data_IF_495653341846
#
_entry.id   IF_495653341846
#
_cell.length_a   1.000
_cell.length_b   1.000
_cell.length_c   1.000
_cell.angle_alpha   90.00
_cell.angle_beta   90.00
_cell.angle_gamma   90.00
#
_symmetry.space_group_name_H-M   'P 1'
#
loop_
_entity.id
_entity.type
_entity.pdbx_description
1 polymer ?
#
# COMPACT_ATOMS: atom_id res chain seq x y z
N UNK A 1 -12.91 -1.34 7.59
CA UNK A 1 -11.25 -0.78 6.63
C UNK A 1 -10.94 -2.39 5.68
N UNK A 2 -11.47 -3.31 6.10
CA UNK A 2 -11.21 -4.60 5.53
C UNK A 2 -11.30 -4.82 4.11
N UNK A 3 -12.76 -4.29 3.61
CA UNK A 3 -13.04 -3.98 2.11
C UNK A 3 -11.64 -3.38 1.27
N UNK A 4 -11.58 -2.45 2.03
CA UNK A 4 -10.71 -1.68 1.57
C UNK A 4 -9.41 -1.77 0.93
N UNK A 5 -8.17 -2.43 2.26
CA UNK A 5 -7.41 -3.41 1.77
C UNK A 5 -7.52 -4.19 0.68
N UNK A 6 -8.88 -5.30 0.34
CA UNK A 6 -8.91 -5.86 -0.75
C UNK A 6 -9.17 -5.24 -2.05
N UNK A 7 -10.04 -4.25 -2.25
CA UNK A 7 -10.34 -3.04 -3.05
C UNK A 7 -8.66 -2.51 -3.38
N UNK A 8 -7.74 -2.46 -2.68
CA UNK A 8 -6.60 -1.92 -2.56
C UNK A 8 -5.76 -2.33 -3.63
N UNK A 9 -5.58 -3.65 -3.32
CA UNK A 9 -4.65 -5.04 -3.83
C UNK A 9 -5.62 -4.99 -5.21
N UNK A 10 -6.51 -5.05 -5.55
CA UNK A 10 -6.59 -5.21 -6.94
C UNK A 10 -6.56 -4.19 -7.53
N UNK A 11 -7.12 -2.82 -7.03
CA UNK A 11 -6.48 -1.44 -8.05
C UNK A 11 -5.26 -1.37 -8.19
N UNK A 12 -4.00 -1.85 -6.97
CA UNK A 12 -2.64 -2.32 -7.50
C UNK A 12 -2.22 -2.62 -8.93
N UNK A 13 -2.51 -3.82 -8.92
CA UNK A 13 -2.50 -5.14 -9.55
C UNK A 13 -3.00 -4.46 -10.68
N UNK A 14 -4.22 -4.10 -10.91
CA UNK A 14 -4.45 -3.12 -12.38
C UNK A 14 -3.47 -2.10 -13.08
N UNK A 15 -3.36 -1.01 -11.61
CA UNK A 15 -2.52 0.33 -11.88
C UNK A 15 -1.35 -0.40 -12.56
N UNK A 16 -0.53 -1.38 -12.27
CA UNK A 16 0.71 -2.35 -12.99
C UNK A 16 0.73 -2.67 -14.23
N UNK A 17 -0.62 -2.68 -14.79
CA UNK A 17 -0.68 -2.87 -16.26
C UNK A 17 -0.44 -1.66 -16.89
N UNK A 18 -0.80 -0.39 -16.43
CA UNK A 18 0.27 0.97 -16.94
C UNK A 18 1.57 0.95 -17.43
N UNK A 19 2.13 0.38 -16.63
CA UNK A 19 3.88 0.11 -16.75
C UNK A 19 4.28 -0.83 -18.10
N UNK A 20 3.10 -1.50 -18.43
CA UNK A 20 3.29 -2.54 -19.59
C UNK A 20 2.79 -1.87 -20.80
N UNK A 21 1.70 -1.12 -20.54
CA UNK A 21 1.39 -0.32 -21.50
C UNK A 21 2.72 1.05 -21.81
N UNK A 22 3.01 1.77 -20.95
CA UNK A 22 3.82 2.71 -21.06
C UNK A 22 5.25 2.20 -21.65
N UNK A 23 5.68 0.41 -21.13
CA UNK A 23 6.47 0.02 -21.69
C UNK A 23 7.98 0.56 -20.93
N UNK A 24 7.27 0.98 -19.37
CA UNK A 24 8.30 1.14 -18.38
C UNK A 24 8.42 0.12 -16.75
N UNK A 25 9.61 0.52 -16.19
CA UNK A 25 9.52 -0.19 -14.64
C UNK A 25 9.91 -1.88 -14.81
N UNK A 26 10.63 -2.00 -16.22
CA UNK A 26 10.90 -3.79 -16.78
C UNK A 26 11.82 -4.14 -15.68
N UNK A 27 12.14 -5.49 -15.18
CA UNK A 27 13.53 -6.28 -14.30
C UNK A 27 14.96 -6.03 -15.57
N UNK A 28 15.59 -6.98 -15.02
CA UNK A 28 17.05 -6.90 -15.59
C UNK A 28 16.64 -8.25 -16.68
N UNK A 29 17.83 -8.52 -17.56
CA UNK A 29 17.46 -9.25 -18.52
C UNK A 29 17.15 -10.92 -18.12
N UNK A 30 16.84 -11.72 -19.16
CA UNK A 30 16.00 -13.14 -18.45
C UNK A 30 16.19 -13.76 -20.06
N UNK A 31 16.52 -15.02 -19.92
CA UNK A 31 16.12 -16.34 -20.24
C UNK A 31 14.77 -17.26 -20.12
N UNK A 32 13.82 -16.67 -19.24
CA UNK A 32 12.38 -17.52 -19.13
C UNK A 32 11.98 -17.41 -20.20
N UNK A 33 10.55 -17.97 -21.07
CA UNK A 33 9.86 -18.02 -22.07
C UNK A 33 8.65 -16.34 -21.79
N UNK A 34 8.75 -16.09 -21.44
CA UNK A 34 7.75 -15.22 -20.95
C UNK A 34 8.07 -13.58 -20.86
N UNK A 35 9.57 -13.58 -21.32
CA UNK A 35 10.25 -12.47 -20.78
C UNK A 35 9.76 -11.52 -22.15
N UNK A 36 10.06 -10.12 -21.77
CA UNK A 36 9.24 -8.78 -22.45
C UNK A 36 10.36 -8.48 -23.00
N UNK A 37 10.41 -8.11 -24.69
CA UNK A 37 10.82 -7.06 -25.20
C UNK A 37 10.12 -6.69 -26.01
N UNK A 38 10.82 -4.69 -26.15
CA UNK A 38 10.29 -3.62 -26.70
C UNK A 38 11.05 -2.57 -27.24
N UNK A 39 11.21 -2.00 -28.80
CA UNK A 39 11.96 -1.11 -29.80
C UNK A 39 12.48 -0.40 -27.81
N UNK A 40 10.86 0.50 -27.28
CA UNK A 40 11.24 0.90 -26.21
C UNK A 40 12.05 1.05 -25.18
N UNK A 41 12.52 -0.40 -24.71
CA UNK A 41 12.43 -1.18 -23.42
C UNK A 41 14.30 -1.04 -23.99
N UNK A 42 14.84 -1.73 -25.35
CA UNK A 42 15.84 -1.78 -26.14
C UNK A 42 16.81 -0.40 -26.21
N UNK A 43 15.82 0.86 -26.70
CA UNK A 43 16.60 1.71 -26.94
C UNK A 43 17.41 2.22 -25.39
N UNK A 44 15.62 2.13 -24.30
CA UNK A 44 16.69 2.66 -22.89
C UNK A 44 17.42 2.05 -22.33
N UNK A 45 17.64 0.29 -22.28
CA UNK A 45 19.13 -0.45 -21.51
C UNK A 45 20.17 0.13 -23.08
N UNK A 46 19.89 0.57 -24.31
CA UNK A 46 21.64 1.57 -25.35
C UNK A 46 21.75 2.91 -24.99
N UNK A 47 20.84 3.57 -24.04
CA UNK A 47 20.62 4.89 -23.78
C UNK A 47 21.59 5.19 -22.32
N UNK A 48 20.87 3.72 -21.19
CA UNK A 48 21.51 4.01 -19.63
C UNK A 48 22.26 2.87 -19.24
N UNK A 49 23.36 2.20 -20.79
CA UNK A 49 24.25 1.02 -20.13
C UNK A 49 25.36 1.36 -19.55
N UNK A 50 25.80 2.71 -19.58
CA UNK A 50 26.79 3.47 -18.85
C UNK A 50 26.64 3.20 -17.08
N UNK A 51 24.85 4.19 -17.24
CA UNK A 51 24.57 3.73 -15.56
C UNK A 51 24.07 2.68 -14.78
N UNK A 52 23.74 1.50 -16.07
CA UNK A 52 23.40 -0.02 -15.62
C UNK A 52 24.62 0.05 -15.31
N UNK A 53 25.93 0.05 -15.94
CA UNK A 53 26.90 -0.87 -15.99
C UNK A 53 27.81 -0.04 -14.36
N UNK A 54 27.92 1.32 -14.18
CA UNK A 54 28.19 1.54 -12.75
C UNK A 54 27.09 0.98 -11.56
N UNK A 55 26.06 0.66 -11.82
CA UNK A 55 25.16 -0.08 -10.75
C UNK A 55 25.58 -1.24 -10.95
N UNK A 56 26.86 -1.67 -11.52
CA UNK A 56 27.19 -3.78 -11.79
C UNK A 56 25.80 -4.49 -12.49
N UNK A 57 24.90 -3.54 -12.95
CA UNK A 57 23.84 -4.30 -13.31
C UNK A 57 24.30 -4.44 -15.41
N UNK A 58 24.54 -5.55 -15.30
CA UNK A 58 24.61 -6.07 -17.15
C UNK A 58 23.90 -6.62 -17.79
N UNK A 59 23.38 -5.39 -18.50
CA UNK A 59 22.09 -5.90 -19.25
C UNK A 59 22.64 -5.32 -21.03
N UNK A 60 22.17 -6.53 -21.78
CA UNK A 60 22.24 -6.90 -22.88
C UNK A 60 20.93 -6.45 -23.86
N UNK A 61 20.97 -5.23 -24.70
CA UNK A 61 19.54 -5.16 -25.24
C UNK A 61 19.15 -5.96 -26.48
N UNK A 62 19.54 -7.46 -26.52
CA UNK A 62 18.84 -7.87 -27.75
C UNK A 62 18.27 -9.29 -26.73
N UNK A 63 18.63 -9.01 -25.57
CA UNK A 63 17.81 -10.18 -24.51
C UNK A 63 16.52 -9.92 -23.84
N UNK A 64 15.84 -10.33 -23.90
CA UNK A 64 14.40 -9.96 -22.85
C UNK A 64 14.48 -9.87 -21.55
N UNK A 65 13.85 -8.86 -20.82
CA UNK A 65 13.43 -8.40 -19.55
C UNK A 65 12.69 -9.46 -18.93
N UNK A 66 12.44 -9.06 -17.58
CA UNK A 66 11.64 -9.57 -16.55
C UNK A 66 10.52 -8.76 -16.37
N UNK A 67 9.14 -8.93 -16.92
CA UNK A 67 7.84 -8.53 -16.70
C UNK A 67 7.71 -8.17 -15.20
N UNK A 68 8.01 -7.83 -14.84
CA UNK A 68 8.34 -6.70 -13.42
C UNK A 68 6.83 -6.58 -12.99
N UNK A 69 5.98 -5.76 -14.01
CA UNK A 69 4.74 -5.52 -14.06
C UNK A 69 4.10 -6.66 -13.83
N UNK A 70 3.99 -7.98 -14.30
CA UNK A 70 2.99 -9.04 -14.57
C UNK A 70 3.51 -9.89 -13.04
N UNK A 71 4.60 -9.80 -12.51
CA UNK A 71 5.18 -10.25 -11.27
C UNK A 71 4.47 -9.82 -10.25
N UNK A 72 4.17 -8.23 -9.91
CA UNK A 72 3.13 -7.56 -9.50
C UNK A 72 2.18 -7.70 -9.24
N UNK A 73 0.96 -7.69 -10.59
CA UNK A 73 -0.09 -7.94 -10.54
C UNK A 73 -0.51 -9.05 -10.24
N UNK A 74 0.30 -10.98 -10.24
CA UNK A 74 -0.17 -12.01 -10.09
C UNK A 74 -0.01 -11.70 -8.46
N UNK A 75 0.98 -11.31 -7.83
CA UNK A 75 0.77 -11.08 -6.48
C UNK A 75 0.14 -10.21 -5.66
N UNK A 76 -0.24 -9.45 -6.27
CA UNK A 76 -1.34 -8.58 -6.11
C UNK A 76 -2.63 -9.52 -5.86
N UNK A 77 -2.96 -9.84 -7.02
CA UNK A 77 -4.18 -11.03 -6.96
C UNK A 77 -3.87 -12.46 -6.19
N UNK A 78 -3.24 -12.80 -6.04
CA UNK A 78 -2.55 -14.02 -5.23
C UNK A 78 -2.71 -13.54 -3.72
N UNK A 79 -1.96 -12.46 -3.51
CA UNK A 79 -2.16 -11.47 -1.84
C UNK A 79 -3.92 -11.48 -1.37
N UNK A 80 -4.59 -11.02 -2.82
CA UNK A 80 -6.13 -10.86 -2.94
C UNK A 80 -7.06 -11.76 -2.34
N UNK A 81 -6.54 -13.03 -2.83
CA UNK A 81 -7.55 -14.50 -3.01
C UNK A 81 -7.02 -15.12 -1.64
N UNK A 82 -5.87 -14.35 -0.89
CA UNK A 82 -5.37 -15.32 0.59
C UNK A 82 -5.93 -14.71 1.49
N UNK A 83 -6.29 -13.14 1.47
CA UNK A 83 -6.93 -12.38 2.18
C UNK A 83 -8.67 -12.78 2.20
N UNK A 84 -8.91 -13.15 1.01
CA UNK A 84 -10.35 -13.60 0.49
C UNK A 84 -10.83 -14.66 1.42
N UNK A 85 -10.09 -15.76 1.03
CA UNK A 85 -10.12 -16.94 1.86
C UNK A 85 -9.63 -16.78 3.20
N UNK A 86 -8.93 -16.59 4.11
CA UNK A 86 -8.89 -16.26 5.62
C UNK A 86 -10.01 -15.48 5.70
N UNK A 87 -10.48 -14.23 5.05
CA UNK A 87 -11.67 -13.66 5.69
C UNK A 87 -13.18 -14.43 5.66
N UNK A 88 -13.27 -15.51 4.70
CA UNK A 88 -14.10 -16.27 4.78
C UNK A 88 -14.23 -17.55 5.61
N UNK A 89 -13.28 -18.14 5.60
CA UNK A 89 -12.78 -19.66 6.62
C UNK A 89 -12.01 -19.27 7.69
N UNK A 90 -11.15 -18.53 7.88
CA UNK A 90 -10.67 -18.72 8.80
C UNK A 90 -10.57 -17.17 9.86
N UNK A 91 -11.89 -16.09 9.75
CA UNK A 91 -11.80 -15.08 10.53
C UNK A 91 -12.03 -15.30 11.75
N UNK A 92 -10.80 -14.93 12.61
CA UNK A 92 -11.33 -15.19 14.15
C UNK A 92 -10.87 -14.14 15.16
N UNK A 93 -10.37 -12.97 14.84
CA UNK A 93 -10.34 -11.66 15.28
C UNK A 93 -10.31 -10.73 14.65
N UNK A 94 -10.68 -9.00 15.21
CA UNK A 94 -10.96 -7.65 14.73
C UNK A 94 -8.88 -7.33 14.14
N UNK A 95 -9.02 -7.18 13.51
CA UNK A 95 -7.31 -6.89 12.68
C UNK A 95 -6.35 -8.15 12.19
N UNK A 96 -7.28 -9.14 12.06
CA UNK A 96 -6.46 -10.47 11.67
C UNK A 96 -6.21 -10.13 9.84
N UNK A 97 -7.34 -9.59 9.45
CA UNK A 97 -6.60 -9.42 8.01
C UNK A 97 -5.66 -8.46 7.72
N UNK A 98 -5.63 -6.86 8.30
CA UNK A 98 -4.53 -6.03 8.19
C UNK A 98 -2.88 -6.69 8.89
N UNK A 99 -2.76 -7.83 9.55
CA UNK A 99 -1.71 -8.46 9.97
C UNK A 99 -1.55 -9.15 8.94
N UNK A 100 -2.33 -10.25 8.08
CA UNK A 100 -2.62 -10.86 6.73
C UNK A 100 -1.61 -10.31 5.90
N UNK A 101 -1.85 -9.31 5.72
CA UNK A 101 -2.10 -7.85 4.77
C UNK A 101 -0.30 -7.58 4.67
N UNK A 102 -0.25 -6.96 6.19
CA UNK A 102 1.04 -6.86 6.24
C UNK A 102 2.15 -7.63 6.26
N UNK A 103 2.10 -8.98 6.45
CA UNK A 103 2.62 -10.05 6.12
C UNK A 103 3.16 -10.31 4.46
N UNK A 104 1.53 -10.41 3.65
CA UNK A 104 2.25 -10.51 2.07
C UNK A 104 2.28 -9.02 1.33
N UNK A 105 2.22 -8.02 1.96
CA UNK A 105 2.68 -6.57 1.14
C UNK A 105 4.12 -6.78 1.80
N UNK A 106 4.76 -7.02 2.88
CA UNK A 106 6.62 -7.41 2.75
C UNK A 106 6.88 -8.60 2.05
N UNK A 107 6.32 -9.57 1.79
CA UNK A 107 6.08 -10.94 1.06
C UNK A 107 6.62 -10.24 -0.41
N UNK A 108 5.43 -9.47 -1.08
CA UNK A 108 5.38 -9.08 -2.17
C UNK A 108 7.08 -8.06 -2.62
N UNK A 109 7.26 -7.05 -1.33
CA UNK A 109 8.25 -6.11 -1.90
C UNK A 109 9.55 -6.68 -1.72
N UNK A 110 9.53 -7.77 -0.53
CA UNK A 110 11.44 -8.63 -0.94
C UNK A 110 11.10 -9.45 -1.89
N UNK A 111 10.62 -10.03 -2.90
CA UNK A 111 10.54 -10.35 -4.06
C UNK A 111 10.38 -9.83 -5.52
N UNK A 112 9.67 -8.62 -5.08
CA UNK A 112 9.66 -7.29 -6.73
C UNK A 112 11.02 -7.07 -6.53
N UNK A 113 11.28 -6.06 -5.08
CA UNK A 113 12.21 -5.53 -4.97
C UNK A 113 13.98 -6.29 -5.00
N UNK A 114 13.75 -7.89 -5.40
CA UNK A 114 14.90 -8.39 -6.17
C UNK A 114 15.08 -8.65 -7.42
N UNK A 115 13.80 -7.62 -8.23
CA UNK A 115 13.67 -7.82 -9.63
C UNK A 115 14.15 -6.43 -10.46
N UNK A 116 13.84 -5.34 -9.57
CA UNK A 116 13.95 -4.06 -10.13
C UNK A 116 15.33 -3.98 -10.61
N UNK A 117 15.66 -2.71 -11.31
CA UNK A 117 17.37 -2.26 -11.47
C UNK A 117 17.11 -0.51 -10.69
N UNK A 118 15.69 -0.32 -10.23
CA UNK A 118 15.86 1.01 -10.37
C UNK A 118 15.66 1.40 -8.23
N UNK A 119 16.52 0.50 -7.08
CA UNK A 119 16.05 0.77 -6.48
C UNK A 119 17.46 1.32 -5.34
N UNK A 120 17.20 2.31 -4.32
CA UNK A 120 17.93 3.02 -3.62
C UNK A 120 18.66 2.18 -2.57
N UNK A 121 19.62 1.99 -2.57
CA UNK A 121 20.84 1.02 -1.79
C UNK A 121 20.80 1.96 -0.02
N UNK A 122 21.20 0.84 0.37
CA UNK A 122 21.74 1.69 2.19
C UNK A 122 22.77 1.45 1.60
N UNK A 123 23.81 3.23 1.51
CA UNK A 123 25.49 3.39 1.05
C UNK A 123 26.08 2.05 0.71
N UNK A 124 26.83 1.62 0.77
CA UNK A 124 27.89 1.10 -0.01
C UNK A 124 27.56 -0.82 0.19
N UNK A 125 26.42 -0.67 0.82
CA UNK A 125 25.86 -1.89 1.00
C UNK A 125 24.99 -2.51 -0.42
N UNK A 126 25.00 -4.08 -0.31
CA UNK A 126 23.80 -4.92 -1.51
C UNK A 126 22.30 -4.97 -1.22
N UNK A 127 22.00 -3.88 0.03
CA UNK A 127 20.85 -4.30 0.75
C UNK A 127 20.12 -2.60 0.27
N UNK A 128 19.05 -2.85 -0.65
CA UNK A 128 17.73 -1.98 -0.73
C UNK A 128 17.25 -1.43 0.25
N UNK A 129 16.84 -0.18 0.20
CA UNK A 129 16.59 0.27 1.80
C UNK A 129 14.79 -0.08 1.57
N UNK A 130 14.05 -0.19 0.78
CA UNK A 130 12.97 -0.86 0.62
C UNK A 130 12.82 -2.31 0.83
N UNK A 131 13.88 -2.66 0.64
CA UNK A 131 13.97 -4.50 1.13
C UNK A 131 13.92 -4.48 2.43
N UNK A 132 14.81 -4.00 3.20
CA UNK A 132 15.24 -3.63 4.66
C UNK A 132 13.89 -3.55 5.66
N UNK A 133 13.00 -2.58 4.99
CA UNK A 133 12.13 -1.53 5.58
C UNK A 133 11.01 -3.17 5.54
N UNK A 134 10.55 -3.25 4.62
CA UNK A 134 9.67 -4.43 4.15
C UNK A 134 9.73 -5.84 4.62
N UNK A 135 10.92 -6.39 4.86
CA UNK A 135 11.26 -7.40 6.24
C UNK A 135 10.76 -7.31 7.14
N UNK A 136 11.30 -5.88 8.01
CA UNK A 136 10.87 -5.37 9.67
C UNK A 136 9.57 -5.18 9.51
N UNK A 137 8.45 -4.61 8.61
CA UNK A 137 7.40 -4.86 8.54
C UNK A 137 6.24 -6.33 8.30
N UNK A 138 7.10 -7.12 7.65
CA UNK A 138 7.23 -8.27 7.36
C UNK A 138 6.81 -8.93 8.86
N UNK A 139 7.71 -9.11 9.57
CA UNK A 139 8.74 -9.78 10.35
C UNK A 139 7.70 -9.61 12.23
N UNK A 140 7.16 -7.95 11.80
CA UNK A 140 6.79 -7.71 13.40
C UNK A 140 4.99 -7.84 12.73
N UNK A 141 4.48 -7.74 12.09
CA UNK A 141 3.24 -8.18 11.22
C UNK A 141 2.99 -9.46 11.61
N UNK A 142 4.49 -10.42 11.16
CA UNK A 142 3.84 -11.84 11.27
C UNK A 142 3.90 -12.15 13.09
N UNK A 143 4.72 -11.57 13.92
CA UNK A 143 5.15 -11.88 15.33
C UNK A 143 3.63 -11.79 15.61
N UNK A 144 3.04 -10.13 15.58
CA UNK A 144 2.12 -10.05 16.22
C UNK A 144 0.96 -11.03 15.84
N UNK A 145 0.72 -11.77 14.47
CA UNK A 145 -0.26 -13.05 14.00
C UNK A 145 -0.51 -14.09 14.70
N UNK A 146 1.55 -14.18 14.73
CA UNK A 146 1.43 -15.80 15.88
C UNK A 146 1.38 -15.72 17.67
N UNK A 147 1.25 -14.58 17.63
CA UNK A 147 1.10 -14.07 19.05
C UNK A 147 -0.59 -14.35 19.51
N UNK A 148 -1.53 -13.15 18.81
CA UNK A 148 -2.38 -13.47 18.97
C UNK A 148 -2.97 -14.80 18.31
N UNK A 149 -2.50 -15.88 17.46
CA UNK A 149 -3.27 -17.18 17.26
C UNK A 149 -2.55 -18.01 18.30
N UNK A 150 -1.74 -17.88 19.22
CA UNK A 150 -1.20 -18.71 20.52
C UNK A 150 -1.82 -17.95 21.33
N UNK A 151 -2.46 -16.78 21.71
CA UNK A 151 -3.50 -16.20 22.87
C UNK A 151 -4.82 -16.91 22.71
N UNK A 152 -5.39 -16.83 21.48
CA UNK A 152 -6.69 -17.28 21.00
C UNK A 152 -6.55 -18.93 21.44
N UNK A 153 -5.77 -19.11 20.42
CA UNK A 153 -6.05 -21.26 21.69
C UNK A 153 -5.66 -21.12 22.85
N UNK A 154 -5.23 -20.42 23.60
CA UNK A 154 -5.56 -19.97 25.11
C UNK A 154 -6.19 -19.68 25.68
N UNK A 155 -7.18 -18.59 24.97
CA UNK A 155 -8.93 -18.30 25.51
C UNK A 155 -9.40 -17.81 24.22
N UNK A 156 -10.51 -19.42 24.09
CA UNK A 156 -11.29 -19.13 22.95
C UNK A 156 -12.55 -18.97 23.70
N UNK A 157 -12.47 -16.88 22.84
CA UNK A 157 -13.38 -16.58 23.12
C UNK A 157 -14.35 -16.90 21.30
N UNK A 158 -15.88 -17.25 21.32
CA UNK A 158 -16.46 -17.33 19.70
C UNK A 158 -16.47 -16.16 19.40
N UNK A 159 -16.13 -15.80 17.87
CA UNK A 159 -16.03 -14.25 17.22
C UNK A 159 -17.37 -14.23 17.25
N UNK A 160 -18.36 -14.10 17.65
CA UNK A 160 -19.32 -13.26 17.19
C UNK A 160 -19.55 -12.44 15.96
N UNK A 161 -20.13 -12.15 14.67
CA UNK A 161 -19.97 -11.29 13.55
C UNK A 161 -20.55 -9.99 14.09
N UNK A 162 -21.83 -9.94 15.17
CA UNK A 162 -22.15 -8.86 15.81
C UNK A 162 -21.03 -7.98 16.66
N UNK A 163 -20.44 -8.22 16.92
CA UNK A 163 -19.42 -7.21 17.62
C UNK A 163 -18.53 -6.24 16.74
N UNK A 164 -18.11 -6.77 15.01
CA UNK A 164 -17.65 -6.00 14.07
C UNK A 164 -18.50 -4.90 14.23
N UNK A 165 -19.99 -5.23 13.70
CA UNK A 165 -21.16 -4.64 13.39
C UNK A 165 -21.57 -3.24 13.56
N UNK A 166 -21.34 -3.34 15.59
CA UNK A 166 -21.32 -2.85 16.60
C UNK A 166 -20.10 -1.88 16.81
N UNK A 167 -19.07 -2.35 16.42
CA UNK A 167 -17.84 -1.47 16.56
C UNK A 167 -17.71 0.04 15.28
N UNK A 168 -18.12 -1.21 14.41
CA UNK A 168 -18.20 0.09 13.14
C UNK A 168 -19.17 0.74 13.07
N UNK A 169 -20.77 0.75 13.77
CA UNK A 169 -21.68 1.36 13.49
C UNK A 169 -21.03 2.49 14.88
N UNK A 170 -20.68 2.22 15.88
CA UNK A 170 -20.40 3.06 16.91
C UNK A 170 -19.14 4.38 16.78
N UNK A 171 -18.06 3.46 15.49
CA UNK A 171 -17.31 4.57 14.69
C UNK A 171 -17.48 5.06 13.91
N UNK A 172 -18.42 5.24 13.33
CA UNK A 172 -19.25 5.66 12.50
C UNK A 172 -19.86 6.52 13.01
N UNK A 173 -20.88 6.63 13.94
CA UNK A 173 -21.52 7.69 14.84
C UNK A 173 -20.30 8.70 15.85
N UNK A 174 -19.70 8.42 15.87
CA UNK A 174 -18.34 8.82 16.88
C UNK A 174 -17.73 10.11 15.59
N UNK A 175 -17.45 9.61 14.24
CA UNK A 175 -17.22 10.51 13.42
C UNK A 175 -17.95 11.14 13.17
N UNK A 176 -19.50 11.37 12.76
CA UNK A 176 -20.22 11.90 12.40
C UNK A 176 -20.85 13.15 13.54
N UNK A 177 -20.77 12.54 14.28
CA UNK A 177 -21.18 13.59 15.88
C UNK A 177 -20.08 14.16 15.73
N UNK A 178 -18.50 13.97 15.72
CA UNK A 178 -17.85 14.94 15.86
C UNK A 178 -16.98 16.05 14.61
N UNK A 179 -17.73 15.83 12.83
CA UNK A 179 -17.89 16.15 12.03
C UNK A 179 -19.21 17.02 12.35
N UNK A 180 -20.42 17.02 12.66
CA UNK A 180 -21.25 18.16 13.04
C UNK A 180 -20.86 18.92 14.00
N UNK A 181 -20.26 18.40 15.49
CA UNK A 181 -19.40 19.34 16.25
C UNK A 181 -18.74 20.43 15.95
N UNK A 182 -17.95 20.21 14.52
CA UNK A 182 -16.75 20.70 13.93
C UNK A 182 -17.58 21.73 13.24
N UNK A 183 -18.98 21.40 12.37
CA UNK A 183 -19.31 22.72 11.30
C UNK A 183 -20.12 23.14 12.33
N UNK A 184 -20.64 23.48 13.28
CA UNK A 184 -21.25 24.01 14.49
C UNK A 184 -20.62 24.90 14.73
N UNK A 185 -19.05 24.75 14.79
CA UNK A 185 -17.94 25.60 15.81
C UNK A 185 -17.29 26.81 15.03
N UNK A 186 -17.76 26.39 13.67
CA UNK A 186 -16.91 26.99 12.20
C UNK A 186 -18.45 27.88 12.45
N UNK A 187 -19.27 27.82 11.87
CA UNK A 187 -20.75 27.99 11.77
C UNK A 187 -20.71 29.47 13.17
N UNK A 188 -20.45 29.09 14.38
CA UNK A 188 -20.54 30.24 15.50
C UNK A 188 -19.08 31.25 15.67
N UNK A 189 -18.58 30.67 14.76
CA UNK A 189 -16.99 31.97 14.97
C UNK A 189 -17.18 32.57 13.38
N UNK A 190 -18.26 32.53 12.61
CA UNK A 190 -18.23 32.72 11.55
C UNK A 190 -19.53 34.04 11.64
N UNK A 191 -20.38 33.37 12.21
CA UNK A 191 -20.99 34.52 13.06
C UNK A 191 -20.68 35.83 13.76
N UNK A 192 -19.77 35.31 15.22
CA UNK A 192 -18.89 36.23 15.65
C UNK A 192 -18.12 36.90 14.90
N UNK A 193 -18.14 36.59 13.95
CA UNK A 193 -16.75 37.77 13.08
C UNK A 193 -17.69 38.24 12.11
N UNK A 194 -18.61 38.24 11.67
CA UNK A 194 -19.53 39.13 11.35
C UNK A 194 -20.08 40.00 11.36
N UNK A 195 -20.43 40.20 13.41
CA UNK A 195 -20.95 40.78 14.23
C UNK A 195 -20.28 41.63 14.73
N UNK A 196 -18.77 41.21 14.81
CA UNK A 196 -17.49 42.47 14.63
C UNK A 196 -16.96 42.85 13.92
N UNK A 197 -17.43 42.54 12.42
CA UNK A 197 -17.43 43.48 11.61
C UNK A 197 -18.51 44.79 11.42
N UNK A 198 -19.78 44.29 11.71
CA UNK A 198 -20.79 44.98 11.97
C UNK A 198 -20.48 46.11 12.98
N UNK A 199 -20.04 46.20 13.96
CA UNK A 199 -19.64 46.36 15.22
C UNK A 199 -18.72 48.05 14.46
N UNK A 200 -17.63 47.12 14.27
CA UNK A 200 -16.38 48.42 13.65
C UNK A 200 -16.87 49.18 12.51
N UNK A 201 -18.14 48.90 11.65
CA UNK A 201 -18.81 49.54 10.78
C UNK A 201 -19.43 50.78 11.17
N UNK A 202 -20.20 50.75 12.37
CA UNK A 202 -21.55 51.27 13.04
C UNK A 202 -20.46 52.43 13.83
N UNK A 203 -19.20 51.78 14.50
CA UNK A 203 -18.79 53.02 14.89
C UNK A 203 -17.35 53.81 14.16
N UNK A 204 -17.66 53.73 12.68
CA UNK A 204 -17.08 54.49 11.75
C UNK A 204 -18.15 55.80 10.95
N UNK A 205 -18.80 56.08 11.25
CA UNK A 205 -19.81 56.65 10.83
C UNK A 205 -20.29 57.68 11.63
N UNK A 206 -19.68 57.97 13.01
CA UNK A 206 -19.78 58.94 13.97
C UNK A 206 -18.62 59.98 14.27
N UNK A 207 -18.06 60.31 13.34
CA UNK A 207 -17.15 61.70 12.95
C UNK A 207 -16.82 62.14 11.85
#
# INVERSE_FOLDING_TARGET
LDLAGMSFLIGQGIGRWGNYANQEAFGTNTTMPWGMSSAKVTDYILSNQALLAEKGINMSPNIPVHPTFLYESVWCLLGFLVIYIICRKCYKFSGQLILCYGVIYGAERAVVEGLRTDSLYIGSSNLRVSQLLSMIIAAVCLTILIVKFVSLKKHPKPFSPVEVRETTENSGELKDDKKDKKKNKISAEKRREIMRQKERKNDGDDN
#
